data_IF_134115264391
#
_entry.id   IF_134115264391
#
_cell.length_a   1.000
_cell.length_b   1.000
_cell.length_c   1.000
_cell.angle_alpha   90.00
_cell.angle_beta   90.00
_cell.angle_gamma   90.00
#
_symmetry.space_group_name_H-M   'P 1'
#
loop_
_entity.id
_entity.type
_entity.pdbx_description
1 polymer ?
#
# COMPACT_ATOMS: atom_id res chain seq x y z
N UNK A 1 -23.81 -21.56 40.52
CA UNK A 1 -23.13 -22.69 40.23
C UNK A 1 -22.47 -21.58 39.19
N UNK A 2 -20.97 -21.67 39.36
CA UNK A 2 -20.30 -20.46 38.52
C UNK A 2 -19.62 -20.74 37.47
N UNK A 3 -20.72 -20.68 35.88
CA UNK A 3 -20.28 -21.21 34.65
C UNK A 3 -19.01 -20.35 34.54
N UNK A 4 -18.58 -19.27 35.15
CA UNK A 4 -17.17 -18.66 34.74
C UNK A 4 -15.63 -19.71 35.08
N UNK A 5 -15.67 -20.59 35.28
CA UNK A 5 -14.65 -21.64 35.35
C UNK A 5 -14.00 -22.68 33.92
N UNK A 6 -15.31 -22.70 33.59
CA UNK A 6 -14.96 -23.36 32.46
C UNK A 6 -14.73 -22.84 31.18
N UNK A 7 -14.89 -21.42 30.91
CA UNK A 7 -14.30 -20.79 29.46
C UNK A 7 -13.43 -20.04 29.55
N UNK A 8 -11.98 -20.03 29.75
CA UNK A 8 -11.17 -19.25 30.02
C UNK A 8 -10.10 -19.68 28.66
N UNK A 9 -9.34 -18.92 28.66
CA UNK A 9 -8.29 -18.85 27.36
C UNK A 9 -6.96 -19.33 27.72
N UNK A 10 -6.96 -20.87 27.43
CA UNK A 10 -5.66 -21.62 27.51
C UNK A 10 -5.16 -21.41 26.13
N UNK A 11 -5.44 -21.33 24.99
CA UNK A 11 -4.74 -21.89 23.64
C UNK A 11 -5.03 -20.47 22.90
N UNK A 12 -4.24 -19.98 22.25
CA UNK A 12 -4.46 -18.60 21.34
C UNK A 12 -3.43 -19.06 20.45
N UNK A 13 -3.97 -18.95 18.94
CA UNK A 13 -3.57 -19.40 17.92
C UNK A 13 -3.75 -18.51 16.67
N UNK A 14 -2.60 -18.22 15.88
CA UNK A 14 -2.17 -16.89 15.11
C UNK A 14 -1.86 -17.28 13.80
N UNK A 15 -2.64 -17.36 12.36
CA UNK A 15 -2.46 -17.37 11.43
C UNK A 15 -2.29 -16.71 10.58
N UNK A 16 -1.86 -16.25 9.25
CA UNK A 16 -1.70 -15.48 8.36
C UNK A 16 -0.40 -14.67 8.59
N UNK A 17 0.59 -14.62 9.78
CA UNK A 17 1.49 -14.19 10.20
C UNK A 17 2.39 -14.31 9.12
N UNK A 18 3.45 -13.78 8.59
CA UNK A 18 4.60 -13.85 7.61
C UNK A 18 5.87 -12.78 8.33
N UNK A 19 5.34 -11.62 8.45
CA UNK A 19 6.90 -10.67 8.86
C UNK A 19 6.82 -10.57 10.51
N UNK A 20 5.20 -10.73 11.60
CA UNK A 20 5.61 -10.83 12.79
C UNK A 20 5.27 -12.49 13.17
N UNK A 21 5.93 -12.91 14.35
CA UNK A 21 5.80 -13.78 15.18
C UNK A 21 4.42 -14.05 15.66
N UNK A 22 3.92 -15.27 15.99
CA UNK A 22 2.50 -15.13 17.05
C UNK A 22 2.92 -14.82 18.22
N UNK A 23 3.95 -15.00 18.62
CA UNK A 23 4.31 -13.85 19.75
C UNK A 23 3.92 -12.28 19.80
N UNK A 24 3.95 -11.84 19.30
CA UNK A 24 4.22 -10.69 18.42
C UNK A 24 2.41 -10.27 18.01
N UNK A 25 1.93 -10.62 18.01
CA UNK A 25 0.77 -10.89 17.26
C UNK A 25 -0.06 -10.67 18.42
N UNK A 26 0.04 -11.59 19.51
CA UNK A 26 -1.10 -11.74 21.02
C UNK A 26 -0.49 -10.93 21.90
N UNK A 27 0.34 -10.42 22.03
CA UNK A 27 0.89 -9.59 22.74
C UNK A 27 0.07 -7.90 22.41
N UNK A 28 0.21 -8.09 21.01
CA UNK A 28 -0.35 -6.80 20.59
C UNK A 28 -2.05 -6.73 20.93
N UNK A 29 -2.75 -8.03 20.61
CA UNK A 29 -3.79 -8.74 20.94
C UNK A 29 -3.87 -7.83 22.30
N UNK A 30 -3.16 -8.14 23.31
CA UNK A 30 -3.45 -8.04 24.80
C UNK A 30 -4.55 -8.82 25.42
N UNK A 31 -4.00 -10.36 24.97
CA UNK A 31 -4.85 -11.30 25.74
C UNK A 31 -4.29 -12.26 26.42
N UNK A 32 -4.59 -12.17 27.29
CA UNK A 32 -4.01 -13.21 29.10
C UNK A 32 -4.54 -14.32 28.74
N UNK A 33 -4.00 -14.93 29.42
CA UNK A 33 -4.06 -16.82 29.76
C UNK A 33 -4.82 -16.68 30.82
N UNK A 34 -5.89 -17.69 30.97
CA UNK A 34 -6.97 -17.58 32.14
C UNK A 34 -7.86 -16.16 32.00
N UNK A 35 -8.59 -15.70 31.02
CA UNK A 35 -9.12 -14.49 31.01
C UNK A 35 -10.24 -15.33 30.60
N UNK A 36 -11.05 -14.35 30.49
CA UNK A 36 -12.93 -15.16 30.21
C UNK A 36 -13.35 -14.85 28.67
N UNK A 37 -12.93 -16.08 27.84
CA UNK A 37 -13.76 -15.98 26.58
C UNK A 37 -15.20 -15.69 26.75
N UNK A 38 -15.78 -15.55 27.01
CA UNK A 38 -17.08 -15.07 27.38
C UNK A 38 -17.97 -13.35 27.34
N UNK A 39 -16.53 -12.94 27.96
CA UNK A 39 -16.30 -11.28 28.16
C UNK A 39 -15.17 -11.07 27.54
N UNK A 40 -13.84 -11.70 26.93
CA UNK A 40 -13.04 -11.47 25.77
C UNK A 40 -14.06 -10.60 25.05
N UNK A 41 -12.89 -9.40 25.14
CA UNK A 41 -13.29 -8.09 23.64
C UNK A 41 -12.55 -8.23 22.75
N UNK A 42 -12.94 -8.77 21.90
CA UNK A 42 -12.95 -8.50 20.20
C UNK A 42 -12.45 -7.55 19.64
N UNK A 43 -13.48 -6.61 19.41
CA UNK A 43 -12.95 -5.54 18.95
C UNK A 43 -11.50 -4.79 19.64
N UNK A 44 -11.66 -4.93 20.86
CA UNK A 44 -10.22 -4.32 21.49
C UNK A 44 -9.04 -4.79 21.02
N UNK A 45 -8.91 -5.95 20.76
CA UNK A 45 -7.91 -6.77 20.45
C UNK A 45 -7.84 -6.12 19.01
N UNK A 46 -8.79 -6.45 17.97
CA UNK A 46 -8.63 -6.40 16.89
C UNK A 46 -7.96 -4.58 16.67
N UNK A 47 -8.51 -3.67 17.45
CA UNK A 47 -8.15 -2.41 17.15
C UNK A 47 -6.88 -2.18 17.96
N UNK A 48 -6.12 -2.77 19.01
CA UNK A 48 -4.64 -2.67 19.25
C UNK A 48 -3.67 -3.41 18.23
N UNK A 49 -3.86 -4.87 17.83
CA UNK A 49 -3.68 -5.05 16.94
C UNK A 49 -2.91 -4.38 15.48
N UNK A 50 -4.09 -3.51 15.22
CA UNK A 50 -3.80 -2.55 14.06
C UNK A 50 -3.63 -1.20 14.25
N UNK A 51 -3.30 -1.20 15.40
CA UNK A 51 -2.70 0.24 16.42
C UNK A 51 -0.88 0.12 16.35
N UNK A 52 -0.50 -1.78 16.60
CA UNK A 52 0.18 -1.41 17.01
C UNK A 52 1.69 -2.31 16.35
N UNK A 53 0.75 -2.89 15.05
CA UNK A 53 1.55 -3.71 13.87
C UNK A 53 1.08 -2.96 12.60
N UNK A 54 1.95 -2.25 12.12
CA UNK A 54 1.75 -1.57 10.89
C UNK A 54 1.66 -2.67 9.64
N UNK A 55 2.24 -3.32 9.45
CA UNK A 55 1.78 -3.67 8.34
C UNK A 55 0.85 -5.34 8.47
N UNK A 56 0.04 -5.06 9.64
CA UNK A 56 -1.22 -5.71 9.34
C UNK A 56 -2.42 -4.58 9.07
N UNK A 57 -3.26 -5.25 8.02
CA UNK A 57 -4.03 -5.25 7.60
C UNK A 57 -5.30 -5.22 7.45
N UNK A 58 -5.54 -6.65 7.77
CA UNK A 58 -6.90 -6.96 8.62
C UNK A 58 -6.54 -8.02 9.42
N UNK A 59 -7.95 -8.03 10.49
CA UNK A 59 -7.50 -8.95 11.59
C UNK A 59 -9.21 -9.68 11.83
N UNK A 60 -8.79 -10.90 12.05
CA UNK A 60 -10.16 -11.61 12.04
C UNK A 60 -9.88 -12.61 13.52
N UNK A 61 -10.80 -12.16 14.50
CA UNK A 61 -10.72 -12.67 15.58
C UNK A 61 -12.09 -13.64 16.01
N UNK A 62 -12.02 -15.14 16.15
CA UNK A 62 -12.90 -16.32 16.24
C UNK A 62 -12.43 -17.18 18.02
N UNK A 63 -13.88 -17.16 18.32
CA UNK A 63 -13.87 -17.79 19.69
C UNK A 63 -14.16 -19.32 18.99
N UNK A 64 -13.27 -20.20 19.78
CA UNK A 64 -13.69 -21.46 19.92
C UNK A 64 -13.59 -22.55 21.16
N UNK A 65 -14.84 -22.57 21.56
CA UNK A 65 -14.66 -22.92 22.90
C UNK A 65 -14.69 -24.72 22.96
N UNK A 66 -13.87 -25.40 24.43
CA UNK A 66 -14.20 -24.09 25.20
C UNK A 66 -12.75 -23.44 25.61
N UNK A 67 -11.88 -22.99 25.21
CA UNK A 67 -10.71 -22.32 26.03
C UNK A 67 -9.48 -22.01 24.58
N UNK A 68 -10.32 -21.85 23.31
CA UNK A 68 -9.34 -20.94 21.90
C UNK A 68 -9.42 -19.51 21.97
N UNK A 69 -9.11 -19.07 21.66
CA UNK A 69 -9.07 -17.98 20.52
C UNK A 69 -8.26 -18.08 19.66
N UNK A 70 -8.77 -17.30 18.15
CA UNK A 70 -7.81 -17.74 16.85
C UNK A 70 -7.77 -16.31 16.48
N UNK A 71 -6.63 -15.82 15.49
CA UNK A 71 -6.22 -14.98 15.69
C UNK A 71 -5.77 -14.93 13.98
N UNK A 72 -6.78 -14.82 12.81
CA UNK A 72 -6.20 -14.75 11.82
C UNK A 72 -6.20 -13.22 11.14
N UNK A 73 -4.80 -13.19 10.55
CA UNK A 73 -4.19 -12.03 10.00
C UNK A 73 -3.88 -11.78 8.94
N UNK A 74 -3.88 -10.69 8.20
CA UNK A 74 -3.58 -10.41 6.61
C UNK A 74 -2.92 -9.49 7.00
N UNK A 75 -1.31 -9.30 6.01
CA UNK A 75 0.08 -8.44 6.29
C UNK A 75 0.19 -8.09 4.85
N UNK A 76 0.14 -6.49 4.77
CA UNK A 76 0.48 -5.97 3.82
C UNK A 76 2.08 -6.80 2.88
N UNK A 77 1.61 -7.37 1.40
CA UNK A 77 2.54 -7.77 1.00
C UNK A 77 3.42 -6.54 -0.35
N UNK A 78 2.77 -5.51 -0.90
CA UNK A 78 3.63 -4.83 -1.55
C UNK A 78 3.65 -3.58 -0.48
N UNK A 79 5.15 -2.90 -0.64
CA UNK A 79 5.28 -1.68 -0.08
C UNK A 79 5.89 -0.61 -0.94
N UNK A 80 5.92 0.70 -0.58
CA UNK A 80 6.02 1.64 -1.18
C UNK A 80 7.39 2.59 -0.56
N UNK A 81 7.71 3.28 -1.61
CA UNK A 81 8.59 4.25 -0.75
C UNK A 81 8.05 5.30 -1.24
N UNK A 82 7.83 6.41 -0.42
CA UNK A 82 7.57 7.81 -0.31
C UNK A 82 8.57 8.67 0.56
N UNK A 83 8.60 10.21 -0.17
CA UNK A 83 9.61 11.56 0.63
C UNK A 83 8.54 11.74 1.97
N UNK A 84 9.14 12.05 2.88
CA UNK A 84 8.77 13.43 3.94
C UNK A 84 8.93 14.63 3.96
N UNK A 85 8.56 14.88 4.57
CA UNK A 85 9.10 16.84 4.88
C UNK A 85 10.26 16.98 5.52
N UNK A 86 10.73 15.98 6.16
CA UNK A 86 11.80 16.29 6.90
C UNK A 86 13.17 15.87 6.03
N UNK A 87 12.75 15.26 4.57
CA UNK A 87 13.89 14.89 3.54
C UNK A 87 14.20 13.25 3.73
N UNK A 88 13.80 12.58 5.14
CA UNK A 88 13.65 11.35 4.78
C UNK A 88 12.45 10.51 3.87
N UNK A 89 12.82 9.36 3.92
CA UNK A 89 12.16 8.18 2.78
C UNK A 89 11.34 7.58 4.02
N UNK A 90 10.03 7.07 3.55
CA UNK A 90 9.04 6.27 4.66
C UNK A 90 8.27 4.99 3.35
N UNK A 91 7.78 3.81 4.08
CA UNK A 91 7.42 2.44 3.93
C UNK A 91 5.68 3.26 3.60
N UNK A 92 4.97 2.74 3.05
CA UNK A 92 3.49 2.95 2.59
C UNK A 92 3.14 1.96 1.69
N UNK A 93 1.97 1.47 2.20
CA UNK A 93 1.06 0.55 1.53
C UNK A 93 0.18 1.37 0.73
N UNK A 94 -0.21 0.02 -0.10
CA UNK A 94 -1.36 0.62 -1.06
C UNK A 94 -2.60 1.43 -1.11
N UNK A 95 -2.39 1.63 0.37
CA UNK A 95 -4.32 2.40 1.00
C UNK A 95 -3.19 3.80 1.64
N UNK A 96 -1.99 3.96 1.17
CA UNK A 96 -1.53 4.67 1.66
C UNK A 96 -0.95 5.32 3.28
N UNK A 97 -1.09 3.94 4.20
CA UNK A 97 -1.16 3.71 5.37
C UNK A 97 0.90 3.79 5.36
N UNK A 98 1.20 4.83 6.40
CA UNK A 98 2.36 4.88 6.92
C UNK A 98 2.83 3.51 7.61
N UNK A 99 3.93 2.92 7.16
CA UNK A 99 4.37 1.61 7.82
C UNK A 99 5.61 1.61 8.64
N UNK A 100 7.04 2.05 8.41
CA UNK A 100 8.22 2.59 9.10
C UNK A 100 8.88 3.86 7.98
N UNK A 101 9.90 3.98 8.71
CA UNK A 101 10.69 4.95 8.23
C UNK A 101 11.76 4.42 7.56
N UNK A 102 12.51 4.41 6.41
CA UNK A 102 13.58 3.76 5.72
C UNK A 102 14.82 4.20 6.27
N UNK A 103 15.61 3.06 6.50
CA UNK A 103 17.13 3.47 6.50
C UNK A 103 17.79 4.16 5.40
N UNK A 104 18.52 5.24 5.38
CA UNK A 104 19.63 6.30 4.83
C UNK A 104 20.06 4.80 3.42
N UNK A 105 19.76 5.17 2.47
CA UNK A 105 20.53 4.07 1.00
C UNK A 105 19.39 2.90 0.64
N UNK A 106 18.47 2.98 2.01
CA UNK A 106 17.61 1.79 1.63
C UNK A 106 16.35 2.10 0.40
N UNK A 107 16.51 3.05 0.30
CA UNK A 107 14.65 4.15 -0.89
C UNK A 107 15.07 3.44 -2.13
N UNK A 108 15.77 2.68 -2.85
CA UNK A 108 16.46 2.27 -4.13
C UNK A 108 15.84 0.91 -4.42
N UNK A 109 15.25 -0.20 -3.01
CA UNK A 109 15.30 -0.97 -2.76
C UNK A 109 13.82 -1.11 -2.82
N UNK A 110 12.74 -0.51 -2.53
CA UNK A 110 11.32 -0.24 -3.01
C UNK A 110 10.89 0.31 -4.19
N UNK A 111 9.67 -0.03 -4.48
CA UNK A 111 9.16 1.26 -5.99
C UNK A 111 8.61 2.44 -4.74
N UNK A 112 8.83 3.59 -5.61
CA UNK A 112 9.14 4.63 -5.29
C UNK A 112 8.10 5.40 -5.96
N UNK A 113 6.61 6.46 -5.40
CA UNK A 113 5.96 7.01 -5.19
C UNK A 113 6.53 8.67 -5.23
N UNK A 114 6.37 9.30 -6.55
CA UNK A 114 7.07 10.35 -6.28
C UNK A 114 5.95 11.74 -6.71
N UNK A 115 5.88 12.58 -6.47
CA UNK A 115 5.10 14.07 -6.32
C UNK A 115 4.37 14.09 -5.23
N UNK A 116 4.59 13.52 -4.19
CA UNK A 116 3.57 13.76 -2.70
C UNK A 116 4.74 13.45 -1.95
N UNK A 117 4.86 14.28 -0.80
CA UNK A 117 5.60 14.18 0.58
C UNK A 117 4.45 13.83 1.55
N UNK A 118 5.15 13.37 2.51
CA UNK A 118 3.97 12.65 3.71
C UNK A 118 4.56 13.75 5.21
N UNK A 119 3.33 14.65 5.39
CA UNK A 119 3.62 15.47 5.94
C UNK A 119 3.72 15.18 7.37
N UNK A 120 4.70 15.43 8.10
CA UNK A 120 5.08 15.01 9.74
C UNK A 120 4.34 13.10 9.61
N UNK A 121 5.08 12.71 8.97
CA UNK A 121 4.76 10.79 9.20
C UNK A 121 4.50 10.64 10.56
N UNK A 122 3.26 9.53 10.58
CA UNK A 122 3.93 8.66 11.74
C UNK A 122 3.55 7.07 11.26
N UNK A 123 3.98 5.93 11.64
CA UNK A 123 3.87 4.97 11.80
C UNK A 123 2.73 4.59 12.03
N UNK A 124 1.87 3.71 11.16
CA UNK A 124 0.54 3.41 11.29
C UNK A 124 -0.67 4.31 11.09
N UNK A 125 -0.30 5.31 10.77
CA UNK A 125 -1.49 6.40 9.82
C UNK A 125 -1.23 6.27 8.58
N UNK A 126 -3.04 6.84 8.49
CA UNK A 126 -2.99 7.49 6.62
C UNK A 126 -1.91 8.41 6.61
N UNK A 127 -1.62 8.47 5.78
CA UNK A 127 -0.51 9.71 4.99
C UNK A 127 -1.33 10.89 4.96
N UNK A 128 -0.62 12.10 5.32
CA UNK A 128 -1.42 13.57 5.31
C UNK A 128 -0.16 14.00 4.06
N UNK A 129 -0.80 14.57 3.15
CA UNK A 129 0.01 14.62 1.75
C UNK A 129 0.70 16.47 2.65
N UNK A 130 1.83 16.80 2.61
CA UNK A 130 2.69 17.93 2.28
C UNK A 130 1.77 18.91 0.95
N UNK A 131 1.07 19.89 1.66
CA UNK A 131 0.58 21.12 0.52
C UNK A 131 2.11 21.46 -0.04
N UNK A 132 1.64 22.01 -1.51
CA UNK A 132 2.46 22.47 -2.11
C UNK A 132 3.27 23.96 -1.63
N UNK A 133 4.25 24.81 -2.24
CA UNK A 133 4.31 25.89 -1.57
C UNK A 133 3.41 26.77 -1.77
N UNK A 134 2.84 27.64 -1.35
CA UNK A 134 2.60 28.95 -1.66
C UNK A 134 3.03 29.57 -2.38
N UNK A 135 3.46 29.53 -3.59
CA UNK A 135 3.81 31.30 -4.52
C UNK A 135 3.58 31.06 -5.63
N UNK A 136 3.38 32.04 -6.10
CA UNK A 136 3.49 32.97 -7.27
C UNK A 136 4.30 32.48 -8.43
N UNK A 137 3.79 31.25 -8.87
CA UNK A 137 4.20 30.55 -10.08
C UNK A 137 3.04 29.82 -10.82
N UNK A 138 2.81 30.13 -11.99
CA UNK A 138 1.49 29.54 -12.71
C UNK A 138 1.53 28.39 -12.66
N UNK A 139 2.46 27.28 -11.80
CA UNK A 139 2.54 25.74 -11.76
C UNK A 139 1.69 25.11 -11.29
N UNK A 140 0.73 25.47 -9.49
CA UNK A 140 0.64 25.01 -8.62
C UNK A 140 -0.82 24.37 -9.17
N UNK A 141 -1.87 25.45 -9.59
CA UNK A 141 -3.11 24.80 -10.16
C UNK A 141 -3.33 23.88 -11.27
N UNK A 142 -1.97 23.98 -12.19
CA UNK A 142 -1.41 23.17 -13.18
C UNK A 142 -1.23 21.61 -13.08
N UNK A 143 -0.61 21.33 -11.78
CA UNK A 143 -0.50 20.15 -11.31
C UNK A 143 -1.43 18.96 -10.62
N UNK A 144 -2.56 19.42 -10.07
CA UNK A 144 -3.44 19.00 -9.72
C UNK A 144 -3.09 19.32 -7.85
N UNK A 145 -3.77 19.34 -6.93
CA UNK A 145 -3.97 19.64 -5.44
C UNK A 145 -3.38 18.32 -5.15
N UNK A 146 -2.80 18.05 -3.88
CA UNK A 146 -1.74 17.09 -3.32
C UNK A 146 -2.79 15.30 -3.01
N UNK A 147 -3.38 16.17 -2.17
CA UNK A 147 -4.87 15.00 -1.71
C UNK A 147 -5.39 14.28 -3.20
N UNK A 148 -5.42 15.14 -4.20
CA UNK A 148 -6.09 14.59 -5.60
C UNK A 148 -4.93 13.21 -6.58
N UNK A 149 -3.55 14.18 -6.37
CA UNK A 149 -2.61 13.62 -6.66
C UNK A 149 -2.30 11.95 -5.68
N UNK A 150 -2.15 12.23 -4.24
CA UNK A 150 -2.50 10.96 -3.10
C UNK A 150 -3.69 10.12 -3.14
N UNK A 151 -5.06 10.58 -3.74
CA UNK A 151 -5.73 9.37 -4.25
C UNK A 151 -5.36 8.72 -5.92
N UNK A 152 -4.87 9.34 -7.02
CA UNK A 152 -4.20 9.08 -7.91
C UNK A 152 -3.41 7.81 -7.81
N UNK A 153 -2.74 8.47 -6.89
CA UNK A 153 -1.65 7.35 -6.09
C UNK A 153 -1.92 5.98 -5.91
N UNK A 154 -3.08 5.73 -4.59
CA UNK A 154 -3.58 5.11 -4.24
C UNK A 154 -4.50 3.90 -5.19
N UNK A 155 -5.26 4.87 -6.28
CA UNK A 155 -5.99 3.74 -7.34
C UNK A 155 -4.93 2.90 -7.96
N UNK A 156 -3.65 3.88 -8.77
CA UNK A 156 -2.90 2.95 -9.30
C UNK A 156 -1.92 1.74 -8.74
N UNK A 157 -1.81 2.14 -7.00
CA UNK A 157 -0.97 0.76 -6.43
C UNK A 157 -2.31 0.24 -6.13
N UNK A 158 -3.86 -0.01 -5.98
CA UNK A 158 -4.37 -0.52 -5.43
C UNK A 158 -4.55 -1.70 -7.27
N UNK A 159 -4.51 -1.25 -8.29
CA UNK A 159 -4.89 -1.75 -9.51
C UNK A 159 -3.67 -2.64 -9.83
N UNK A 160 -2.00 -2.12 -9.63
CA UNK A 160 -0.84 -2.94 -9.78
C UNK A 160 -1.59 -3.84 -8.58
N UNK A 161 -1.41 -4.31 -7.41
CA UNK A 161 -1.79 -5.43 -6.69
C UNK A 161 -2.82 -6.41 -7.20
N UNK A 162 -3.85 -5.98 -7.80
CA UNK A 162 -4.92 -6.34 -8.31
C UNK A 162 -3.92 -7.26 -9.25
N UNK A 163 -3.43 -7.35 -10.33
CA UNK A 163 -2.69 -8.00 -11.31
C UNK A 163 -1.66 -8.36 -11.10
N UNK A 164 -1.28 -8.59 -9.67
CA UNK A 164 -0.06 -9.33 -9.18
C UNK A 164 1.22 -9.36 -10.08
N UNK A 165 1.78 -7.80 -10.20
CA UNK A 165 2.80 -6.81 -11.17
C UNK A 165 4.02 -5.82 -10.29
N UNK A 166 3.49 -5.86 -9.22
CA UNK A 166 3.57 -4.94 -8.22
C UNK A 166 5.75 -5.07 -8.64
N UNK A 167 5.99 -6.36 -8.30
CA UNK A 167 7.79 -6.70 -8.39
C UNK A 167 8.11 -5.64 -10.09
N UNK A 168 7.32 -5.92 -10.60
CA UNK A 168 8.29 -5.05 -11.87
C UNK A 168 7.82 -3.62 -11.87
N UNK A 169 7.54 -2.55 -10.86
CA UNK A 169 7.26 -1.42 -11.10
C UNK A 169 8.98 -0.97 -9.98
N UNK A 170 9.45 -0.19 -10.65
CA UNK A 170 10.27 0.69 -10.13
C UNK A 170 9.78 2.18 -9.40
N UNK A 171 8.62 2.95 -10.21
CA UNK A 171 7.98 4.08 -10.06
C UNK A 171 6.94 4.72 -10.61
N UNK A 172 6.51 4.72 -9.50
CA UNK A 172 4.55 5.65 -9.95
C UNK A 172 4.97 7.05 -9.75
N UNK A 173 4.78 8.17 -10.38
CA UNK A 173 4.88 9.30 -10.29
C UNK A 173 3.49 10.00 -10.81
N UNK A 174 2.97 10.68 -9.83
CA UNK A 174 1.99 11.52 -9.58
C UNK A 174 2.26 13.32 -9.47
N UNK A 175 3.75 13.31 -9.52
CA UNK A 175 3.84 14.76 -9.96
C UNK A 175 2.96 15.85 -10.55
N UNK A 176 2.24 15.02 -11.48
CA UNK A 176 0.79 16.16 -12.30
C UNK A 176 0.07 15.00 -12.63
N UNK A 177 -1.24 15.42 -12.25
CA UNK A 177 -2.28 14.37 -11.84
C UNK A 177 -2.93 14.70 -13.05
N UNK A 178 -2.22 15.31 -14.42
CA UNK A 178 -3.16 15.06 -16.05
C UNK A 178 -1.75 14.87 -16.76
N UNK A 179 -0.94 14.31 -16.03
CA UNK A 179 0.24 13.42 -16.93
C UNK A 179 1.01 12.68 -15.86
N UNK A 180 0.24 11.29 -15.28
CA UNK A 180 0.47 10.39 -14.50
C UNK A 180 1.71 9.28 -15.38
N UNK A 181 2.21 8.79 -14.82
CA UNK A 181 3.36 7.99 -15.31
C UNK A 181 4.19 6.84 -14.52
N UNK A 182 4.00 5.73 -14.68
CA UNK A 182 4.71 4.18 -14.36
C UNK A 182 6.09 4.12 -15.30
N UNK A 183 7.25 3.61 -14.18
CA UNK A 183 7.71 3.23 -14.82
C UNK A 183 8.33 1.43 -14.45
N UNK A 184 8.28 0.65 -15.52
CA UNK A 184 8.11 -0.86 -15.56
C UNK A 184 9.59 -1.19 -15.83
N UNK A 185 10.16 -1.85 -14.75
CA UNK A 185 11.56 -2.27 -14.93
C UNK A 185 12.11 -0.55 -14.86
N UNK A 186 13.26 -0.83 -15.64
CA UNK A 186 14.39 0.41 -16.03
C UNK A 186 13.95 0.98 -17.17
N UNK A 187 13.70 0.42 -18.11
CA UNK A 187 13.62 -0.06 -19.68
C UNK A 187 12.21 0.63 -20.03
N UNK A 188 10.86 0.41 -19.18
CA UNK A 188 9.84 1.10 -20.34
C UNK A 188 9.12 2.39 -19.32
N UNK A 189 8.77 3.35 -19.52
CA UNK A 189 8.13 3.82 -19.63
C UNK A 189 6.45 4.16 -19.76
N UNK A 190 5.71 4.36 -19.12
CA UNK A 190 4.22 4.01 -19.42
C UNK A 190 3.57 5.69 -19.15
N UNK A 191 2.78 6.10 -20.25
CA UNK A 191 2.72 7.37 -19.61
C UNK A 191 0.96 6.77 -19.57
N UNK A 192 0.05 7.54 -18.13
CA UNK A 192 -1.22 6.90 -18.36
C UNK A 192 -2.29 8.47 -18.55
N UNK A 193 -1.79 9.58 -18.47
CA UNK A 193 -1.88 10.85 -18.51
C UNK A 193 -2.76 11.26 -17.27
N UNK A 194 -4.44 11.74 -17.60
CA UNK A 194 -5.03 12.39 -16.20
C UNK A 194 -6.02 10.84 -15.73
N UNK A 195 -6.53 11.27 -14.65
CA UNK A 195 -6.64 10.39 -13.29
C UNK A 195 -7.77 9.28 -13.73
N UNK A 196 -8.78 9.68 -15.18
CA UNK A 196 -9.62 8.75 -15.39
C UNK A 196 -9.27 7.42 -15.44
N UNK A 197 -10.12 6.30 -15.19
CA UNK A 197 -9.57 5.03 -15.54
C UNK A 197 -8.66 3.98 -15.73
N UNK A 198 -7.87 4.72 -14.50
CA UNK A 198 -6.84 4.25 -14.17
C UNK A 198 -6.52 2.58 -13.71
N UNK A 199 -7.62 2.05 -13.11
CA UNK A 199 -7.67 0.25 -13.29
C UNK A 199 -8.21 -0.20 -14.82
N UNK A 200 -8.39 0.77 -15.57
CA UNK A 200 -8.12 0.09 -17.34
C UNK A 200 -6.86 0.19 -17.84
N UNK A 201 -6.18 0.93 -17.62
CA UNK A 201 -5.34 1.50 -17.97
C UNK A 201 -4.02 0.50 -17.65
N UNK A 202 -3.89 0.41 -16.07
CA UNK A 202 -3.09 -0.33 -15.37
C UNK A 202 -2.63 -1.66 -16.09
N UNK A 203 -4.55 -2.84 -16.55
CA UNK A 203 -4.71 -4.07 -16.79
C UNK A 203 -4.43 -3.93 -18.21
N UNK A 204 -4.60 -2.90 -19.16
CA UNK A 204 -3.71 -2.93 -20.30
C UNK A 204 -2.51 -2.89 -20.56
N UNK A 205 -1.83 -1.88 -19.82
CA UNK A 205 -0.29 -1.73 -19.13
C UNK A 205 0.04 -3.36 -19.37
N UNK A 206 0.08 -4.13 -18.49
CA UNK A 206 0.22 -5.57 -18.05
C UNK A 206 -0.13 -6.24 -19.13
N UNK A 207 -0.88 -6.38 -19.92
CA UNK A 207 -1.08 -7.29 -21.19
C UNK A 207 -0.38 -6.82 -21.91
N UNK A 208 -0.31 -5.53 -22.44
CA UNK A 208 1.10 -4.71 -23.41
C UNK A 208 2.12 -5.09 -23.15
N UNK A 209 2.88 -4.89 -21.59
CA UNK A 209 4.04 -5.23 -20.90
C UNK A 209 4.40 -6.89 -21.80
N UNK A 210 3.51 -7.83 -21.17
CA UNK A 210 3.45 -9.18 -20.88
C UNK A 210 3.81 -9.47 -22.61
N UNK A 211 2.61 -9.14 -23.73
CA UNK A 211 3.65 -9.22 -25.07
C UNK A 211 4.62 -8.93 -26.03
N UNK A 212 5.14 -7.47 -25.07
CA UNK A 212 6.59 -6.96 -25.60
C UNK A 212 7.41 -7.85 -24.74
N UNK A 213 7.36 -8.05 -23.95
CA UNK A 213 8.38 -9.31 -23.37
C UNK A 213 8.41 -10.44 -24.31
N UNK A 214 7.06 -11.16 -24.68
CA UNK A 214 7.09 -12.22 -25.38
C UNK A 214 7.86 -11.67 -26.74
N UNK A 215 7.52 -10.99 -27.52
CA UNK A 215 7.55 -10.15 -28.69
C UNK A 215 9.71 -9.60 -28.48
N UNK A 216 10.11 -9.78 -27.75
CA UNK A 216 11.61 -9.15 -27.13
C UNK A 216 11.40 -7.32 -27.52
N UNK A 217 10.70 -6.75 -27.67
CA UNK A 217 10.62 -5.59 -28.17
C UNK A 217 11.75 -4.65 -26.64
N UNK A 218 12.36 -4.67 -27.28
CA UNK A 218 13.68 -3.25 -26.36
C UNK A 218 12.58 -2.03 -25.43
N UNK A 219 13.23 -1.56 -25.04
CA UNK A 219 12.69 -0.08 -24.08
C UNK A 219 12.11 0.84 -24.94
N UNK A 220 11.36 1.61 -24.29
CA UNK A 220 10.17 2.47 -24.80
C UNK A 220 9.25 2.90 -23.85
N UNK A 221 8.50 4.23 -24.70
CA UNK A 221 7.35 4.67 -24.21
C UNK A 221 6.33 4.24 -24.68
N UNK A 222 5.16 3.53 -23.53
CA UNK A 222 3.23 2.77 -23.89
C UNK A 222 3.00 4.26 -23.62
N UNK A 223 2.48 4.84 -24.50
CA UNK A 223 1.11 5.66 -24.22
C UNK A 223 -0.23 5.22 -23.74
N UNK A 224 -0.71 5.48 -22.81
CA UNK A 224 -2.13 5.05 -22.63
C UNK A 224 -2.82 5.80 -22.19
N UNK A 225 -2.56 6.95 -23.01
CA UNK A 225 -3.84 8.40 -23.29
C UNK A 225 -4.63 7.88 -23.77
N UNK A 226 -4.96 7.07 -24.86
CA UNK A 226 -5.83 6.84 -25.98
C UNK A 226 -6.20 8.21 -26.34
N UNK A 227 -5.48 8.99 -26.63
CA UNK A 227 -5.83 10.65 -27.54
C UNK A 227 -6.04 10.54 -28.70
N UNK A 228 -5.10 9.28 -29.36
CA UNK A 228 -5.27 8.84 -31.17
C UNK A 228 -6.36 7.79 -31.11
N UNK A 229 -7.40 8.07 -31.51
CA UNK A 229 -8.26 6.72 -32.22
C UNK A 229 -8.57 5.59 -31.10
N UNK A 230 -8.19 6.08 -29.70
CA UNK A 230 -8.29 5.54 -28.67
C UNK A 230 -7.31 4.11 -28.57
N UNK A 231 -6.43 4.05 -29.39
CA UNK A 231 -5.18 3.12 -29.08
C UNK A 231 -4.17 3.28 -28.32
N UNK A 232 -3.58 2.22 -27.34
CA UNK A 232 -1.91 2.51 -27.40
C UNK A 232 -1.01 2.89 -28.31
N UNK A 233 -0.60 3.60 -27.95
CA UNK A 233 1.47 4.08 -28.62
C UNK A 233 2.07 3.61 -28.11
N UNK A 234 2.97 2.28 -28.89
CA UNK A 234 4.63 2.10 -28.45
C UNK A 234 5.52 2.94 -29.12
N UNK A 235 6.58 3.99 -28.55
CA UNK A 235 7.62 4.45 -29.18
C UNK A 235 8.78 3.66 -28.52
N UNK A 236 9.66 3.10 -29.43
CA UNK A 236 11.09 2.90 -29.09
C UNK A 236 12.03 3.82 -28.65
N UNK A 237 13.14 3.32 -27.67
CA UNK A 237 14.24 4.24 -27.68
C UNK A 237 15.17 4.41 -28.44
#
# INVERSE_FOLDING_TARGET
>A
MSITIFFKVQVVKVTGNGKYTAQEVIDAAGIEIGENLLTFGESKAVGRILAQLSYVEEVQIGIKLPNTVNIDIVETEAVYAIRSSDGGWWLMNRSGKLLEPLADGEDGEHPQVLGIQAKNPVANQLLTPMEDPEEGTETTESLGAPADRLNAAIQILTALERVDRTEAITTVDVSNLYDLQIWYGQEFQVLLSGPSDLDYKVRYMVQAMERMEQEHYGGGVLDLSFQEEGKAIFTPW
#
